data_IF_209523253900
#
_entry.id   IF_209523253900
#
_cell.length_a   1.000
_cell.length_b   1.000
_cell.length_c   1.000
_cell.angle_alpha   90.00
_cell.angle_beta   90.00
_cell.angle_gamma   90.00
#
_symmetry.space_group_name_H-M   'P 1'
#
loop_
_entity.id
_entity.type
_entity.pdbx_description
1 polymer ?
#
# COMPACT_ATOMS: atom_id res chain seq x y z
N UNK A 1 -20.81 -1.24 7.34
CA UNK A 1 -19.54 -0.39 7.79
C UNK A 1 -18.87 -0.87 7.34
N UNK A 2 -17.57 -0.44 6.03
CA UNK A 2 -16.84 -1.08 5.36
C UNK A 2 -15.09 -0.85 6.62
N UNK A 3 -14.15 -1.50 7.20
CA UNK A 3 -13.31 -1.24 7.80
C UNK A 3 -12.21 -1.38 6.45
N UNK A 4 -11.16 -0.40 6.55
CA UNK A 4 -10.52 0.24 5.52
C UNK A 4 -9.41 0.06 6.40
N UNK A 5 -8.10 -1.01 5.92
CA UNK A 5 -6.86 -0.89 6.66
C UNK A 5 -5.49 0.02 5.86
N UNK A 6 -4.97 0.84 5.79
CA UNK A 6 -4.32 1.67 5.17
C UNK A 6 -2.60 1.32 5.89
N UNK A 7 -1.73 0.42 5.37
CA UNK A 7 -0.52 0.27 5.66
C UNK A 7 0.84 1.88 5.38
N UNK A 8 1.65 1.84 5.72
CA UNK A 8 2.11 3.43 5.81
C UNK A 8 1.16 4.72 6.41
N UNK A 9 -0.36 3.92 7.01
CA UNK A 9 -1.13 5.25 7.06
C UNK A 9 -0.82 6.19 8.31
N UNK A 10 0.28 6.56 8.85
CA UNK A 10 0.44 7.47 9.68
C UNK A 10 1.71 8.71 8.65
N UNK A 11 1.75 8.23 7.62
CA UNK A 11 2.90 8.54 6.50
C UNK A 11 1.86 9.64 5.79
N UNK A 12 2.76 10.87 5.05
CA UNK A 12 2.38 12.21 4.36
C UNK A 12 0.58 11.42 3.98
N UNK A 13 0.68 10.54 2.44
CA UNK A 13 -0.17 10.56 2.09
C UNK A 13 -1.27 9.65 2.70
N UNK A 14 -0.73 8.41 3.60
CA UNK A 14 -1.69 7.61 4.24
C UNK A 14 -2.48 8.67 5.42
N UNK A 15 -1.99 9.44 5.88
CA UNK A 15 -2.82 10.46 6.82
C UNK A 15 -4.09 10.66 6.36
N UNK A 16 -3.61 11.21 5.22
CA UNK A 16 -4.49 12.19 4.31
C UNK A 16 -5.70 11.63 3.81
N UNK A 17 -5.54 10.46 3.47
CA UNK A 17 -6.44 9.41 2.83
C UNK A 17 -7.60 8.93 4.13
N UNK A 18 -6.29 8.55 5.56
CA UNK A 18 -7.26 8.15 6.34
C UNK A 18 -8.53 9.24 6.15
N UNK A 19 -8.13 10.68 6.89
CA UNK A 19 -8.89 11.61 6.59
C UNK A 19 -10.16 12.14 6.19
N UNK A 20 -9.69 11.16 4.63
CA UNK A 20 -11.07 11.34 3.61
C UNK A 20 -12.10 10.43 4.10
N UNK A 21 -11.23 8.85 4.47
CA UNK A 21 -12.20 7.84 4.66
C UNK A 21 -13.05 7.93 5.87
N UNK A 22 -12.32 8.57 6.85
CA UNK A 22 -13.80 8.76 8.12
C UNK A 22 -14.80 10.24 7.69
N UNK A 23 -14.19 11.27 6.76
CA UNK A 23 -15.09 12.34 6.52
C UNK A 23 -16.33 11.74 5.37
N UNK A 24 -16.63 10.86 5.35
CA UNK A 24 -17.59 10.02 4.29
C UNK A 24 -17.63 8.23 5.42
N UNK A 25 -17.42 8.39 6.60
CA UNK A 25 -17.97 7.90 7.16
C UNK A 25 -17.52 6.26 7.51
N UNK A 26 -16.17 5.91 6.66
CA UNK A 26 -15.64 4.77 6.77
C UNK A 26 -14.92 4.28 8.34
N UNK A 27 -14.88 3.00 8.56
CA UNK A 27 -14.08 3.22 9.81
C UNK A 27 -12.70 2.41 9.25
N UNK A 28 -11.27 3.39 10.06
CA UNK A 28 -9.88 3.83 9.52
C UNK A 28 -9.02 2.68 10.46
N UNK A 29 -8.14 1.47 10.01
CA UNK A 29 -6.90 0.84 11.01
C UNK A 29 -6.11 1.88 10.24
N UNK A 30 -4.91 2.40 10.77
CA UNK A 30 -3.69 2.14 10.20
C UNK A 30 -2.43 1.50 11.12
N UNK A 31 -2.03 0.76 10.16
CA UNK A 31 -0.71 0.01 10.21
C UNK A 31 0.51 0.68 9.86
N UNK A 32 1.43 0.67 10.99
CA UNK A 32 2.98 1.12 10.58
C UNK A 32 4.14 1.17 10.79
N UNK A 33 4.86 0.74 10.25
CA UNK A 33 6.34 0.26 11.17
C UNK A 33 7.25 1.35 12.00
N UNK A 34 6.35 2.80 11.57
CA UNK A 34 7.01 3.66 12.43
C UNK A 34 5.27 4.68 12.28
N UNK A 35 4.91 5.08 13.66
CA UNK A 35 3.95 5.86 13.90
C UNK A 35 4.02 7.38 13.68
N UNK A 36 3.91 8.17 13.50
CA UNK A 36 3.69 9.45 13.66
C UNK A 36 2.71 9.95 14.00
N UNK A 37 2.74 9.87 15.11
CA UNK A 37 1.65 10.88 15.86
C UNK A 37 0.89 12.21 15.55
N UNK A 38 2.56 12.72 14.92
CA UNK A 38 2.25 14.24 14.58
C UNK A 38 1.17 14.82 13.45
N UNK A 39 1.25 13.63 12.51
CA UNK A 39 0.80 13.74 11.23
C UNK A 39 -1.33 13.07 11.34
N UNK A 40 -1.13 12.23 12.73
CA UNK A 40 -2.96 11.94 12.69
C UNK A 40 -3.52 12.15 14.10
N UNK A 41 -2.96 13.30 14.61
CA UNK A 41 -3.01 13.79 16.05
C UNK A 41 -4.21 14.19 16.01
N UNK A 42 -5.10 14.71 14.78
CA UNK A 42 -6.23 15.14 14.67
C UNK A 42 -7.59 13.81 14.07
N UNK A 43 -6.95 12.87 13.81
CA UNK A 43 -7.42 12.05 14.03
C UNK A 43 -7.46 10.65 14.89
N UNK A 44 -6.45 11.01 15.50
CA UNK A 44 -5.85 10.18 16.85
C UNK A 44 -7.38 9.08 17.43
N UNK A 45 -8.13 9.63 17.45
CA UNK A 45 -9.55 9.51 18.33
C UNK A 45 -10.12 8.61 17.60
N UNK A 46 -10.08 8.31 16.62
CA UNK A 46 -10.91 8.32 15.27
C UNK A 46 -10.43 7.25 14.53
N UNK A 47 -9.35 6.50 14.81
CA UNK A 47 -8.84 5.41 13.96
C UNK A 47 -8.15 4.58 15.18
N UNK A 48 -8.49 3.26 14.55
CA UNK A 48 -7.38 2.29 15.16
C UNK A 48 -5.72 2.29 14.58
N UNK A 49 -4.55 2.51 15.77
CA UNK A 49 -3.50 2.83 15.39
C UNK A 49 -2.96 0.82 15.70
N UNK A 50 -2.03 0.51 14.89
CA UNK A 50 -1.11 -0.67 14.93
C UNK A 50 0.39 -0.44 14.09
N UNK A 51 0.92 -0.30 15.38
CA UNK A 51 2.80 -0.37 14.85
C UNK A 51 2.74 -1.43 14.64
N UNK A 52 3.47 -1.87 13.14
CA UNK A 52 3.72 -3.22 12.80
C UNK A 52 4.44 -2.93 11.30
N UNK A 53 5.27 -3.98 11.33
CA UNK A 53 5.58 -4.06 9.98
C UNK A 53 5.21 -5.11 8.51
N UNK A 54 5.32 -5.03 7.51
CA UNK A 54 4.50 -5.62 6.38
C UNK A 54 4.82 -7.00 6.37
N UNK A 55 6.28 -6.66 6.84
CA UNK A 55 6.86 -8.19 6.32
C UNK A 55 6.87 -9.19 7.49
N UNK A 56 5.85 -8.72 8.93
CA UNK A 56 5.56 -9.23 9.71
C UNK A 56 4.13 -9.88 9.41
N UNK A 57 4.05 -10.87 8.45
CA UNK A 57 2.83 -11.95 7.93
C UNK A 57 1.72 -11.83 9.36
N UNK A 58 2.56 -12.57 10.14
CA UNK A 58 1.51 -13.14 11.15
C UNK A 58 0.70 -11.83 12.29
N UNK A 59 1.11 -11.30 12.39
CA UNK A 59 0.99 -9.87 13.00
C UNK A 59 0.03 -8.91 12.06
N UNK A 60 -0.19 -8.87 10.82
CA UNK A 60 -0.60 -8.23 9.72
C UNK A 60 -1.87 -9.50 9.29
N UNK A 61 -2.00 -10.55 9.31
CA UNK A 61 -3.14 -11.16 9.26
C UNK A 61 -3.56 -11.52 10.58
N UNK A 62 -3.67 -10.98 11.82
CA UNK A 62 -4.17 -10.90 13.00
C UNK A 62 -4.49 -9.72 13.11
N UNK A 63 -4.19 -8.72 12.80
CA UNK A 63 -4.76 -6.99 12.61
C UNK A 63 -6.11 -7.09 11.34
N UNK A 64 -5.86 -7.66 10.35
CA UNK A 64 -6.77 -8.03 9.21
C UNK A 64 -7.93 -8.64 10.16
N UNK A 65 -7.60 -10.03 10.77
CA UNK A 65 -8.54 -10.66 10.96
C UNK A 65 -9.39 -9.67 12.22
N UNK A 66 -9.09 -9.35 13.41
CA UNK A 66 -9.36 -8.65 14.56
C UNK A 66 -10.14 -7.39 13.86
N UNK A 67 -9.71 -6.59 13.05
CA UNK A 67 -10.92 -5.28 12.99
C UNK A 67 -11.55 -5.81 11.60
N UNK A 68 -11.88 -7.13 11.32
CA UNK A 68 -12.83 -7.62 10.29
C UNK A 68 -12.57 -6.61 8.96
N UNK A 69 -11.14 -5.97 8.63
CA UNK A 69 -10.92 -5.61 7.25
C UNK A 69 -11.52 -6.06 6.10
N UNK A 70 -12.53 -4.73 5.42
CA UNK A 70 -13.10 -5.39 4.41
C UNK A 70 -12.22 -4.62 3.01
N UNK A 71 -11.47 -3.87 3.21
CA UNK A 71 -10.35 -3.08 1.75
C UNK A 71 -8.91 -2.73 2.53
N UNK A 72 -7.71 -3.02 1.92
CA UNK A 72 -6.61 -2.75 2.03
C UNK A 72 -6.26 -1.72 1.35
N UNK A 73 -5.53 -0.19 1.80
CA UNK A 73 -4.84 0.68 1.03
C UNK A 73 -3.47 0.58 1.63
N UNK A 74 -2.81 0.10 -0.06
CA UNK A 74 -1.28 -0.48 0.45
C UNK A 74 -0.07 0.39 0.34
N UNK A 75 0.04 2.03 1.58
CA UNK A 75 1.09 2.79 1.05
C UNK A 75 2.35 2.49 1.83
N UNK A 76 2.55 1.32 2.74
CA UNK A 76 3.92 1.38 2.85
C UNK A 76 4.90 0.56 1.67
N UNK A 77 6.13 1.76 1.48
CA UNK A 77 7.11 1.26 0.68
C UNK A 77 8.54 1.67 1.11
N UNK A 78 9.34 1.37 0.97
CA UNK A 78 10.59 1.82 0.68
C UNK A 78 10.86 3.14 -0.38
N UNK A 79 11.12 4.17 -0.06
CA UNK A 79 11.11 5.49 -1.26
C UNK A 79 13.02 4.80 -1.87
N UNK A 80 12.74 5.00 -3.75
CA UNK A 80 13.59 4.83 -4.63
C UNK A 80 14.76 4.93 -3.60
N UNK A 81 15.44 6.38 -3.35
CA UNK A 81 16.74 6.26 -2.81
C UNK A 81 16.88 5.48 -1.47
N UNK A 82 15.85 4.82 -0.39
CA UNK A 82 16.31 4.27 0.38
C UNK A 82 16.72 2.54 0.16
N UNK A 83 15.65 2.41 -1.15
CA UNK A 83 15.39 0.88 -1.47
C UNK A 83 17.04 0.65 -2.61
N UNK A 84 17.33 1.65 -2.69
CA UNK A 84 18.76 1.75 -3.70
C UNK A 84 20.16 1.83 -2.88
N UNK A 85 19.67 2.35 -1.81
CA UNK A 85 21.04 2.91 -0.65
C UNK A 85 20.88 1.33 -0.25
N UNK A 86 19.81 0.31 0.16
CA UNK A 86 19.92 -0.70 0.49
C UNK A 86 19.01 -1.32 -0.26
N UNK A 87 19.49 -2.27 -1.00
CA UNK A 87 18.35 -3.14 -1.63
C UNK A 87 17.57 -4.35 -1.45
N UNK A 88 18.39 -5.03 -0.52
CA UNK A 88 18.00 -6.18 0.61
C UNK A 88 16.94 -5.63 0.85
N UNK A 89 16.75 -4.88 1.71
CA UNK A 89 15.87 -3.95 2.52
C UNK A 89 14.57 -3.60 1.71
N UNK A 90 15.25 -3.22 0.50
CA UNK A 90 14.02 -2.54 -0.66
C UNK A 90 13.53 -4.12 -0.73
N UNK A 91 13.93 -4.74 -1.29
CA UNK A 91 13.08 -6.24 -1.72
C UNK A 91 12.13 -6.85 -0.33
N UNK A 92 12.81 -6.65 0.45
CA UNK A 92 11.53 -7.21 2.04
C UNK A 92 10.60 -6.13 1.83
N UNK A 93 10.75 -4.91 1.80
CA UNK A 93 9.37 -4.15 2.27
C UNK A 93 8.37 -4.23 0.49
N UNK A 94 9.16 -3.75 -0.14
CA UNK A 94 8.38 -3.73 -1.60
C UNK A 94 8.17 -4.78 -2.33
N UNK A 95 8.43 -5.78 -1.90
CA UNK A 95 8.68 -6.82 -2.55
C UNK A 95 7.65 -8.52 -1.71
N UNK A 96 8.39 -8.58 -0.91
CA UNK A 96 8.00 -9.53 -0.06
C UNK A 96 6.65 -9.33 1.08
N UNK A 97 6.50 -8.02 1.49
CA UNK A 97 5.94 -7.03 2.18
C UNK A 97 4.57 -6.59 1.55
N UNK A 98 5.19 -6.33 -0.28
CA UNK A 98 3.71 -6.53 -0.75
C UNK A 98 2.92 -7.52 -0.74
N UNK A 99 3.48 -8.87 -0.88
CA UNK A 99 2.92 -10.08 -1.15
C UNK A 99 2.21 -10.64 -0.19
N UNK A 100 3.05 -10.06 1.10
CA UNK A 100 2.40 -10.57 2.37
C UNK A 100 1.02 -9.85 2.51
N UNK A 101 0.89 -8.89 1.80
CA UNK A 101 -0.50 -7.94 2.32
C UNK A 101 -1.10 -8.09 1.62
N UNK A 102 -1.21 -8.74 0.42
CA UNK A 102 -1.89 -9.23 -1.31
C UNK A 102 -2.34 -10.39 -0.93
N UNK A 103 -1.57 -11.30 -0.17
CA UNK A 103 -2.02 -13.24 0.28
C UNK A 103 -2.99 -13.02 1.16
N UNK A 104 -2.47 -12.30 2.14
CA UNK A 104 -3.62 -12.50 3.44
C UNK A 104 -4.80 -11.41 2.98
N UNK A 105 -4.78 -10.27 2.04
CA UNK A 105 -5.96 -9.96 1.14
C UNK A 105 -7.02 -11.03 0.97
N UNK A 106 -5.97 -11.93 0.19
CA UNK A 106 -6.92 -13.07 -0.75
C UNK A 106 -7.31 -14.27 0.81
N UNK A 107 -6.42 -14.52 1.54
CA UNK A 107 -6.50 -15.69 2.68
C UNK A 107 -7.59 -15.16 3.39
N UNK A 108 -7.78 -14.10 3.68
CA UNK A 108 -8.81 -13.32 4.48
C UNK A 108 -10.16 -13.14 4.09
N UNK A 109 -10.38 -13.27 2.97
CA UNK A 109 -11.54 -12.64 2.19
C UNK A 109 -11.75 -11.23 1.84
N UNK A 110 -10.48 -10.46 1.91
CA UNK A 110 -10.73 -9.12 1.81
C UNK A 110 -11.08 -8.74 0.13
N UNK A 111 -12.05 -7.49 -0.04
CA UNK A 111 -13.15 -7.33 -0.86
C UNK A 111 -12.29 -6.30 -1.61
N UNK A 112 -11.41 -5.86 -1.42
CA UNK A 112 -10.31 -4.55 -2.77
C UNK A 112 -9.44 -4.44 -2.16
N UNK A 113 -8.21 -3.82 -2.66
CA UNK A 113 -6.77 -3.55 -2.92
C UNK A 113 -6.91 -2.61 -3.60
N UNK A 114 -6.43 -1.50 -2.99
CA UNK A 114 -5.61 -0.14 -3.40
C UNK A 114 -4.25 0.58 -3.43
N UNK A 115 -3.38 0.15 -4.38
CA UNK A 115 -2.39 0.25 -4.24
C UNK A 115 -1.46 1.59 -4.71
N UNK A 116 -0.55 1.95 -3.81
CA UNK A 116 0.13 2.97 -4.23
C UNK A 116 1.37 2.85 -5.16
N UNK A 117 1.22 2.85 -6.36
CA UNK A 117 2.28 3.01 -7.65
C UNK A 117 2.81 4.35 -7.51
N UNK A 118 3.52 4.45 -8.52
CA UNK A 118 4.28 5.44 -8.67
C UNK A 118 4.79 5.50 -10.41
N UNK A 119 4.87 6.79 -10.52
CA UNK A 119 5.47 7.27 -11.95
C UNK A 119 6.54 6.17 -12.65
N UNK A 120 7.65 6.17 -10.92
CA UNK A 120 8.79 5.56 -11.32
C UNK A 120 8.65 4.06 -12.26
N UNK A 121 7.44 3.49 -12.36
CA UNK A 121 6.99 2.20 -13.06
C UNK A 121 7.75 2.44 -14.70
N UNK A 122 7.27 4.11 -15.04
CA UNK A 122 7.63 4.31 -16.73
C UNK A 122 8.83 4.21 -16.84
N UNK A 123 9.98 4.35 -16.09
CA UNK A 123 11.38 4.07 -16.00
C UNK A 123 11.91 5.69 -15.90
N UNK A 124 13.19 6.63 -16.07
CA UNK A 124 13.97 7.28 -16.07
C UNK A 124 13.62 7.71 -17.77
N UNK A 125 13.99 7.23 -18.56
CA UNK A 125 13.43 8.28 -20.17
C UNK A 125 12.10 8.17 -20.44
N UNK A 126 11.33 8.10 -19.41
CA UNK A 126 9.71 8.30 -19.92
C UNK A 126 10.00 10.02 -20.17
N UNK A 127 8.89 10.23 -21.09
CA UNK A 127 8.29 11.56 -21.49
C UNK A 127 7.68 12.41 -20.31
N UNK A 128 7.79 13.78 -20.39
CA UNK A 128 7.07 14.44 -19.02
C UNK A 128 5.48 14.36 -18.77
N UNK A 129 5.17 13.80 -20.23
CA UNK A 129 3.26 13.67 -19.87
C UNK A 129 3.69 11.95 -20.51
N UNK A 130 2.90 11.39 -19.36
CA UNK A 130 2.73 10.01 -19.30
C UNK A 130 1.48 9.28 -19.57
N UNK A 131 0.80 9.07 -20.47
CA UNK A 131 -0.45 8.12 -20.65
C UNK A 131 -0.19 6.69 -20.13
N UNK A 132 -1.67 6.19 -19.36
CA UNK A 132 -1.67 4.64 -18.67
C UNK A 132 -1.39 3.69 -20.02
N UNK A 133 -1.33 4.10 -20.88
CA UNK A 133 -1.07 2.79 -22.03
C UNK A 133 0.35 2.67 -22.23
N UNK A 134 1.00 3.66 -22.32
CA UNK A 134 2.69 3.50 -22.99
C UNK A 134 3.16 2.25 -21.83
N UNK A 135 3.86 1.48 -22.31
CA UNK A 135 5.14 0.86 -21.53
C UNK A 135 5.41 1.36 -20.18
N UNK A 136 5.82 0.00 -19.52
CA UNK A 136 6.80 0.29 -18.41
C UNK A 136 8.16 -0.40 -18.35
N UNK A 137 8.89 0.47 -18.45
CA UNK A 137 10.15 -0.14 -18.18
C UNK A 137 10.75 0.35 -16.75
N UNK A 138 10.88 -0.08 -16.10
CA UNK A 138 11.27 0.42 -14.76
C UNK A 138 12.81 0.50 -14.56
N UNK A 139 13.63 1.24 -13.95
CA UNK A 139 15.26 1.30 -13.89
C UNK A 139 15.93 1.70 -12.16
N UNK A 140 15.22 1.42 -11.81
CA UNK A 140 15.16 1.39 -10.25
C UNK A 140 14.62 -0.03 -9.74
N UNK A 141 15.12 -0.11 -8.27
CA UNK A 141 14.46 -1.49 -7.66
C UNK A 141 12.85 -1.16 -7.10
N UNK A 142 12.69 0.44 -6.36
CA UNK A 142 11.56 1.18 -6.27
C UNK A 142 10.14 0.68 -7.63
N UNK A 143 11.23 1.56 -8.54
CA UNK A 143 9.66 1.34 -10.06
C UNK A 143 9.81 -0.05 -10.14
N UNK A 144 10.63 -1.11 -10.47
CA UNK A 144 10.16 -2.57 -10.54
C UNK A 144 9.07 -3.20 -9.17
N UNK A 145 9.38 -2.76 -8.18
CA UNK A 145 8.71 -3.57 -7.02
C UNK A 145 6.79 -2.92 -7.28
N UNK A 146 7.05 -1.24 -7.90
CA UNK A 146 5.43 -0.74 -8.13
C UNK A 146 5.26 -1.83 -9.27
N UNK A 147 5.91 -2.24 -10.40
CA UNK A 147 5.36 -2.31 -11.41
C UNK A 147 5.16 -4.34 -10.97
N UNK A 148 5.54 -4.56 -10.23
CA UNK A 148 5.59 -6.21 -9.49
C UNK A 148 4.25 -5.56 -8.81
N UNK A 149 3.91 -4.80 -7.84
CA UNK A 149 2.56 -5.27 -7.23
C UNK A 149 1.50 -4.63 -7.66
N UNK A 150 1.58 -4.01 -9.47
CA UNK A 150 0.57 -3.82 -10.26
C UNK A 150 0.37 -4.86 -10.75
N UNK A 151 1.09 -5.60 -11.55
CA UNK A 151 1.33 -7.14 -12.16
C UNK A 151 0.50 -7.95 -11.07
N UNK A 152 0.84 -8.48 -9.66
CA UNK A 152 -0.01 -8.82 -8.59
C UNK A 152 -1.53 -8.70 -8.70
N UNK A 153 -1.69 -7.22 -8.29
CA UNK A 153 -2.68 -6.78 -8.27
C UNK A 153 -3.59 -7.34 -9.11
N UNK A 154 -3.61 -7.14 -10.18
CA UNK A 154 -4.34 -8.00 -11.67
C UNK A 154 -4.55 -9.47 -11.49
N UNK A 155 -3.21 -9.72 -10.90
CA UNK A 155 -3.67 -11.27 -11.06
C UNK A 155 -4.69 -11.76 -10.00
N UNK A 156 -4.68 -11.37 -9.10
CA UNK A 156 -5.66 -11.78 -7.94
C UNK A 156 -6.53 -11.27 -8.38
N UNK A 157 -7.08 -9.78 -8.94
CA UNK A 157 -8.26 -9.59 -9.60
C UNK A 157 -8.84 -10.59 -10.23
N UNK A 158 -8.38 -11.23 -11.32
CA UNK A 158 -8.41 -12.15 -12.38
C UNK A 158 -9.27 -13.71 -11.60
N UNK A 159 -8.10 -13.84 -10.56
CA UNK A 159 -8.40 -15.22 -10.46
C UNK A 159 -9.51 -15.60 -8.77
N UNK A 160 -9.47 -13.92 -8.08
CA UNK A 160 -10.46 -14.22 -6.74
C UNK A 160 -11.20 -13.47 -6.89
N UNK A 161 -11.32 -12.66 -7.61
CA UNK A 161 -13.13 -11.28 -7.61
C UNK A 161 -12.60 -10.78 -6.27
N UNK A 162 -11.07 -10.63 -6.57
CA UNK A 162 -10.96 -8.93 -5.35
C UNK A 162 -10.51 -7.77 -5.83
N UNK A 163 -11.43 -7.09 -5.88
CA UNK A 163 -11.18 -5.70 -6.49
C UNK A 163 -10.05 -4.71 -6.42
N UNK A 164 -9.55 -4.16 -7.62
CA UNK A 164 -7.78 -3.94 -7.64
C UNK A 164 -7.70 -2.63 -8.01
N UNK A 165 -7.29 -1.67 -7.54
CA UNK A 165 -6.88 -0.67 -8.46
C UNK A 165 -5.46 0.02 -7.90
N UNK A 166 -4.51 0.46 -9.04
CA UNK A 166 -3.11 1.16 -8.10
C UNK A 166 -3.32 2.86 -9.16
N UNK A 167 -2.87 3.32 -8.34
CA UNK A 167 -2.49 4.48 -8.53
C UNK A 167 -1.17 4.95 -8.77
N UNK A 168 -0.76 5.62 -9.97
CA UNK A 168 0.60 5.98 -10.55
C UNK A 168 0.93 7.49 -10.57
N UNK A 169 1.26 8.13 -9.29
CA UNK A 169 1.58 9.49 -9.05
C UNK A 169 2.92 9.69 -9.21
N UNK A 170 2.97 10.77 -9.78
CA UNK A 170 4.86 11.26 -9.59
C UNK A 170 4.53 12.12 -8.38
N UNK A 171 6.38 12.56 -8.25
CA UNK A 171 6.54 13.45 -7.54
C UNK A 171 6.50 15.44 -7.94
#
# INVERSE_FOLDING_TARGET
MWTVLITGGSGFIGSHVARALIRVGYNVVIYDVVVNDKLIKDIRGNVAVVQGDVTDSALLAETVKKYGVNAIMHYAALLSAAAERNPYQGFKVNFEGTWNVFSIAKALGVKAIIFASSAAAYGLKAPEFVREDMYTVPETLYGISKQYGEMLGLWLCRRYNIGFAAFRYGS
#
